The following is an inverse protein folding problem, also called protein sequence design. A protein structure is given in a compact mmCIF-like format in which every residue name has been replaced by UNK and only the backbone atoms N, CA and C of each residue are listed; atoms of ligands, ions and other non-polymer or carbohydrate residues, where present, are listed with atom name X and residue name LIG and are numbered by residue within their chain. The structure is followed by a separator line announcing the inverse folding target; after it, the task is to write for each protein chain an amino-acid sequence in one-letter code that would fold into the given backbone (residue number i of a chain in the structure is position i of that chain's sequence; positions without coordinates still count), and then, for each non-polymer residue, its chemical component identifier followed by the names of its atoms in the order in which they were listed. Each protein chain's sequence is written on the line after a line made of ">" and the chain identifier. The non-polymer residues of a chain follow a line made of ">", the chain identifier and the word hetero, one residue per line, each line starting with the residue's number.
data_IF_319952027215
#
_entry.id   IF_319952027215
#
_cell.length_a   1.000
_cell.length_b   1.000
_cell.length_c   1.000
_cell.angle_alpha   90.00
_cell.angle_beta   90.00
_cell.angle_gamma   90.00
#
_symmetry.space_group_name_H-M   'P 1'
#
loop_
_entity.id
_entity.type
_entity.pdbx_description
1 polymer ?
#
# COMPACT_ATOMS: atom_id res chain seq x y z
N UNK A 1 15.55 11.01 2.62
CA UNK A 1 14.58 10.14 2.46
C UNK A 1 15.37 9.50 1.26
N UNK A 2 15.05 7.99 1.54
CA UNK A 2 15.77 6.88 0.17
C UNK A 2 13.65 6.25 0.08
N UNK A 3 13.49 6.50 -1.45
CA UNK A 3 12.68 5.80 -1.83
C UNK A 3 13.21 4.48 -2.08
N UNK A 4 12.49 3.46 -1.97
CA UNK A 4 12.65 2.30 -2.56
C UNK A 4 11.11 1.64 -3.44
N UNK A 5 10.98 1.19 -4.96
CA UNK A 5 10.09 1.05 -5.33
C UNK A 5 10.12 -0.25 -5.66
N UNK A 6 9.04 -0.95 -5.17
CA UNK A 6 8.86 -2.72 -5.21
C UNK A 6 7.74 -3.11 -5.76
N UNK A 7 7.73 -3.83 -7.16
CA UNK A 7 6.44 -4.07 -7.71
C UNK A 7 5.89 -5.65 -6.70
N UNK A 8 5.41 -5.68 -5.67
CA UNK A 8 4.75 -6.52 -5.04
C UNK A 8 3.97 -7.82 -5.20
N UNK A 9 3.49 -7.69 -6.73
CA UNK A 9 3.22 -8.99 -7.39
C UNK A 9 4.28 -9.82 -7.93
N UNK A 10 5.60 -9.38 -8.71
CA UNK A 10 6.78 -10.54 -8.59
C UNK A 10 7.76 -9.59 -7.96
N UNK A 11 7.61 -9.64 -7.15
CA UNK A 11 8.37 -9.13 -5.65
C UNK A 11 10.17 -8.91 -6.58
N UNK A 12 9.93 -7.86 -7.05
CA UNK A 12 11.45 -7.40 -8.09
C UNK A 12 11.06 -5.45 -7.91
N UNK A 13 12.69 -5.26 -8.39
CA UNK A 13 12.32 -3.74 -8.44
C UNK A 13 11.46 -3.28 -9.77
N UNK A 14 10.36 -2.08 -9.53
CA UNK A 14 9.48 -1.82 -10.48
C UNK A 14 10.92 -1.39 -12.18
N UNK A 15 10.11 -1.59 -12.74
CA UNK A 15 10.80 -1.03 -14.39
C UNK A 15 9.66 -0.92 -15.34
N UNK A 16 8.74 0.09 -14.65
CA UNK A 16 7.89 1.03 -15.52
C UNK A 16 6.71 0.32 -16.72
N UNK A 17 6.56 -1.24 -16.40
CA UNK A 17 5.68 -1.95 -17.13
C UNK A 17 4.46 -2.41 -16.00
N UNK A 18 4.47 -1.84 -14.86
CA UNK A 18 3.57 -2.28 -13.83
C UNK A 18 1.84 -1.54 -13.47
N UNK A 19 0.99 -2.37 -13.16
CA UNK A 19 -0.05 -1.88 -12.43
C UNK A 19 -0.02 -1.34 -11.24
N UNK A 20 0.32 -0.38 -10.82
CA UNK A 20 1.51 -0.41 -9.60
C UNK A 20 0.54 0.13 -8.45
N UNK A 21 1.31 -1.05 -6.97
CA UNK A 21 1.11 -0.35 -5.53
C UNK A 21 2.29 -0.16 -5.27
N UNK A 22 2.20 0.64 -4.60
CA UNK A 22 4.14 0.79 -3.97
C UNK A 22 3.97 0.84 -2.27
N UNK A 23 4.49 0.38 -1.72
CA UNK A 23 4.92 0.16 -0.43
C UNK A 23 6.27 0.91 -0.67
N UNK A 24 6.63 1.61 0.78
CA UNK A 24 7.04 2.69 0.91
C UNK A 24 8.09 2.80 2.20
N UNK A 25 8.83 1.95 2.49
CA UNK A 25 9.57 2.53 4.07
C UNK A 25 9.93 3.98 3.99
N UNK A 26 9.45 4.41 5.05
CA UNK A 26 9.83 5.98 5.36
C UNK A 26 11.18 5.74 6.99
N UNK A 27 12.18 5.72 6.17
CA UNK A 27 13.65 5.20 6.82
C UNK A 27 14.06 6.82 7.24
N UNK A 28 13.96 7.31 9.16
CA UNK A 28 14.79 8.15 9.39
C UNK A 28 16.15 8.40 9.26
N UNK A 29 17.26 9.51 8.75
CA UNK A 29 18.22 9.15 8.21
C UNK A 29 19.00 8.80 9.81
N UNK A 30 19.88 7.41 8.93
CA UNK A 30 20.71 6.65 10.35
C UNK A 30 20.14 5.77 11.13
N UNK A 31 19.03 5.72 10.32
CA UNK A 31 18.00 4.40 11.11
C UNK A 31 18.19 2.82 10.11
N UNK A 32 18.25 2.02 10.44
CA UNK A 32 18.22 0.73 9.55
C UNK A 32 17.00 0.64 9.33
N UNK A 33 16.67 -0.31 7.95
CA UNK A 33 15.55 -0.74 7.30
C UNK A 33 14.78 -1.83 8.45
N UNK A 34 13.21 -1.84 8.26
CA UNK A 34 12.78 -3.04 9.19
C UNK A 34 13.41 -4.34 8.40
N UNK A 35 13.74 -5.14 9.43
CA UNK A 35 13.90 -6.67 8.22
C UNK A 35 12.69 -6.89 8.19
N UNK A 36 12.53 -8.37 7.00
CA UNK A 36 11.96 -9.34 6.78
C UNK A 36 11.79 -10.41 8.29
N UNK A 37 10.69 -10.84 8.73
CA UNK A 37 11.09 -12.06 9.72
C UNK A 37 11.02 -13.34 8.82
N UNK A 38 10.74 -14.17 9.36
CA UNK A 38 11.03 -15.85 8.84
C UNK A 38 9.54 -16.15 7.70
N UNK A 39 8.53 -15.55 8.24
CA UNK A 39 7.15 -15.70 7.35
C UNK A 39 7.17 -14.23 5.97
N UNK A 40 8.30 -13.47 6.05
CA UNK A 40 8.16 -12.71 4.71
C UNK A 40 7.32 -11.82 5.07
N UNK A 41 7.16 -10.94 6.34
CA UNK A 41 6.21 -9.84 6.68
C UNK A 41 7.35 -8.78 7.54
N UNK A 42 7.40 -7.94 6.65
CA UNK A 42 7.39 -6.54 6.69
C UNK A 42 6.48 -5.57 7.81
N UNK A 43 7.53 -4.72 8.74
CA UNK A 43 6.06 -3.64 9.69
C UNK A 43 5.87 -4.71 11.15
N UNK A 44 5.46 -4.23 12.01
CA UNK A 44 4.86 -4.78 13.47
C UNK A 44 3.33 -5.71 12.93
N UNK A 45 3.39 -6.61 14.03
CA UNK A 45 2.72 -7.29 14.62
C UNK A 45 1.79 -7.83 13.45
N UNK A 46 2.38 -7.85 12.73
CA UNK A 46 1.76 -9.21 11.38
C UNK A 46 1.82 -10.16 12.00
N UNK A 47 0.50 -11.46 11.61
CA UNK A 47 0.36 -12.39 11.90
C UNK A 47 -0.24 -13.63 10.86
N UNK A 48 0.22 -14.40 10.28
CA UNK A 48 0.17 -15.00 8.98
C UNK A 48 1.72 -15.01 7.79
N UNK A 49 1.83 -14.95 6.92
CA UNK A 49 3.10 -14.59 5.72
C UNK A 49 2.51 -13.94 4.68
N UNK A 50 3.73 -13.20 4.72
CA UNK A 50 4.13 -12.57 3.32
C UNK A 50 3.28 -11.08 3.81
N UNK A 51 2.49 -10.16 4.64
CA UNK A 51 2.35 -8.85 5.33
C UNK A 51 2.83 -7.78 4.98
N UNK A 52 2.83 -6.96 4.16
CA UNK A 52 3.37 -5.43 4.01
C UNK A 52 2.53 -4.30 5.16
N UNK A 53 3.54 -3.90 5.57
CA UNK A 53 2.60 -2.83 7.26
C UNK A 53 2.59 -3.11 8.28
N UNK A 54 1.71 -2.69 8.67
CA UNK A 54 1.18 -3.15 10.81
C UNK A 54 -0.36 -3.76 10.80
N UNK A 55 -0.22 -4.85 12.30
CA UNK A 55 -1.31 -5.22 12.14
C UNK A 55 -2.02 -5.99 11.35
N UNK A 56 -1.59 -6.44 10.71
CA UNK A 56 -2.15 -7.05 9.53
C UNK A 56 -2.49 -9.22 9.64
N UNK A 57 -3.63 -9.33 9.51
CA UNK A 57 -4.09 -10.84 10.36
C UNK A 57 -4.74 -11.81 9.00
N UNK A 58 -3.64 -13.07 8.46
CA UNK A 58 -4.02 -13.50 7.33
C UNK A 58 -2.62 -13.53 6.28
N UNK A 59 -2.09 -13.58 5.12
CA UNK A 59 -1.93 -13.90 4.04
C UNK A 59 -2.20 -12.89 3.13
N UNK A 60 -0.48 -12.42 2.74
CA UNK A 60 -0.40 -10.87 1.68
C UNK A 60 -1.19 -10.02 1.52
N UNK A 61 -1.54 -9.42 2.73
CA UNK A 61 -2.10 -8.34 3.40
C UNK A 61 -1.50 -6.90 3.06
N UNK A 62 -1.47 -5.71 2.61
CA UNK A 62 -0.50 -4.76 2.18
C UNK A 62 -1.17 -3.24 2.59
N UNK A 63 -0.82 -2.85 3.92
CA UNK A 63 -1.46 -1.72 4.95
C UNK A 63 -1.77 -1.99 6.00
N UNK A 64 -2.44 -1.06 6.71
CA UNK A 64 -2.63 -1.94 7.96
C UNK A 64 -3.59 -2.13 8.88
N UNK A 65 -3.65 -3.14 9.43
CA UNK A 65 -4.94 -3.35 10.07
C UNK A 65 -6.27 -4.61 9.22
N UNK A 66 -5.99 -5.03 8.41
CA UNK A 66 -6.40 -6.00 7.15
C UNK A 66 -6.60 -7.26 7.67
N UNK A 67 -8.02 -7.47 7.93
CA UNK A 67 -8.03 -9.13 8.28
C UNK A 67 -8.64 -9.90 6.96
N UNK A 68 -7.59 -11.28 7.04
CA UNK A 68 -7.84 -11.86 5.83
C UNK A 68 -6.83 -11.87 4.70
N UNK A 69 -7.14 -12.22 3.41
CA UNK A 69 -5.82 -12.29 2.33
C UNK A 69 -6.18 -11.73 1.13
N UNK A 70 -4.89 -11.16 1.14
CA UNK A 70 -4.71 -10.51 -0.06
C UNK A 70 -5.34 -8.99 -0.87
N UNK A 71 -5.47 -8.20 0.69
CA UNK A 71 -5.95 -7.15 1.14
C UNK A 71 -5.00 -5.94 0.92
N UNK A 72 -5.63 -4.74 0.10
CA UNK A 72 -4.25 -3.77 -0.49
C UNK A 72 -5.45 -2.30 -0.14
N UNK A 73 -4.86 -1.59 1.05
CA UNK A 73 -5.48 -0.39 1.54
C UNK A 73 -5.09 -0.87 3.16
N UNK A 74 -6.06 -0.17 3.85
CA UNK A 74 -6.25 0.01 5.39
C UNK A 74 -7.35 -1.00 5.65
N UNK A 75 -7.50 -1.39 7.06
CA UNK A 75 -8.92 -1.45 7.61
C UNK A 75 -9.73 -2.48 6.78
N UNK A 76 -9.34 -3.56 6.23
CA UNK A 76 -9.95 -4.52 5.23
C UNK A 76 -10.56 -6.06 5.77
N UNK A 77 -11.44 -6.34 5.41
CA UNK A 77 -12.04 -7.56 6.17
C UNK A 77 -12.71 -8.32 5.02
N UNK A 78 -11.55 -9.21 4.64
CA UNK A 78 -11.92 -9.98 3.81
C UNK A 78 -10.66 -10.61 2.68
N UNK A 79 -11.35 -10.91 1.57
CA UNK A 79 -10.45 -11.32 0.40
C UNK A 79 -10.14 -9.98 -1.09
N UNK A 80 -8.91 -10.05 -0.97
CA UNK A 80 -8.90 -9.39 -2.41
C UNK A 80 -9.20 -7.97 -2.30
N UNK A 81 -9.35 -7.37 -1.20
CA UNK A 81 -9.88 -5.64 -1.49
C UNK A 81 -8.93 -4.69 -1.62
N UNK A 82 -9.13 -3.76 -2.99
CA UNK A 82 -7.97 -2.92 -3.24
C UNK A 82 -8.41 -1.40 -2.93
N UNK A 83 -8.81 -1.22 -1.42
CA UNK A 83 -8.97 -0.36 -1.23
C UNK A 83 -8.98 0.09 0.31
N UNK A 84 -9.98 0.92 1.00
CA UNK A 84 -9.84 0.69 2.35
C UNK A 84 -10.97 0.56 2.84
N UNK A 85 -11.26 0.50 4.11
CA UNK A 85 -12.39 0.53 5.18
C UNK A 85 -13.28 -0.34 4.29
N UNK A 86 -12.85 -1.66 3.99
CA UNK A 86 -14.06 -2.50 3.20
C UNK A 86 -14.34 -4.01 3.68
N UNK A 87 -15.42 -4.57 4.00
CA UNK A 87 -15.98 -5.72 4.59
C UNK A 87 -16.29 -6.48 3.69
N UNK A 88 -16.30 -7.98 4.38
CA UNK A 88 -17.29 -9.19 3.27
C UNK A 88 -18.21 -8.63 3.02
N UNK A 89 -19.02 -8.92 2.35
CA UNK A 89 -20.69 -8.27 1.33
C UNK A 89 -20.87 -7.03 1.37
N UNK A 90 -19.47 -6.26 1.14
CA UNK A 90 -19.07 -4.99 0.73
C UNK A 90 -19.29 -5.43 -1.06
N UNK A 91 -19.88 -4.93 -1.97
CA UNK A 91 -20.15 -5.13 -3.29
C UNK A 91 -19.29 -4.18 -4.15
N UNK A 92 -18.23 -3.16 -3.63
CA UNK A 92 -17.46 -2.56 -4.41
C UNK A 92 -16.76 -1.75 -3.78
N UNK A 93 -15.77 -1.48 -4.01
CA UNK A 93 -14.73 -0.08 -3.48
C UNK A 93 -15.47 1.10 -4.24
N UNK A 94 -15.42 2.26 -3.73
CA UNK A 94 -16.04 3.76 -3.73
C UNK A 94 -14.58 4.36 -4.33
N UNK A 95 -14.35 5.05 -5.04
CA UNK A 95 -13.56 6.09 -5.20
C UNK A 95 -13.15 6.87 -3.71
N UNK A 96 -14.28 7.08 -2.93
CA UNK A 96 -13.73 7.90 -1.53
C UNK A 96 -12.86 6.75 -0.58
N UNK A 97 -13.22 5.57 -0.98
CA UNK A 97 -12.55 4.49 -0.16
C UNK A 97 -10.98 4.04 -0.74
N UNK A 98 -10.68 4.67 -2.40
CA UNK A 98 -9.29 4.65 -2.25
C UNK A 98 -8.28 5.92 -2.00
N UNK A 99 -9.12 6.97 -1.70
CA UNK A 99 -8.71 8.29 -1.55
C UNK A 99 -8.09 7.96 0.21
N UNK A 100 -7.17 8.98 0.41
CA UNK A 100 -6.55 8.91 1.73
C UNK A 100 -6.35 10.57 2.02
N UNK A 101 -6.11 11.20 3.15
CA UNK A 101 -5.51 12.31 3.27
C UNK A 101 -4.48 13.09 2.02
N UNK A 102 -3.36 11.87 1.94
CA UNK A 102 -2.35 12.48 0.89
C UNK A 102 -2.63 12.16 -0.89
N UNK A 103 -3.81 11.86 -0.92
CA UNK A 103 -4.07 11.76 -2.26
C UNK A 103 -4.37 13.18 -2.64
N UNK A 104 -3.38 13.51 -3.50
CA UNK A 104 -3.80 14.59 -4.93
C UNK A 104 -4.78 14.60 -5.88
N UNK A 105 -5.36 14.88 -5.60
CA UNK A 105 -6.58 15.43 -6.50
C UNK A 105 -6.19 16.46 -7.85
N UNK A 106 -5.60 15.95 -9.07
CA UNK A 106 -4.90 17.09 -10.51
C UNK A 106 -5.91 18.03 -10.66
N UNK A 107 -7.25 16.82 -10.57
CA UNK A 107 -8.11 18.15 -11.39
C UNK A 107 -9.01 19.75 -10.53
N UNK A 108 -8.07 19.29 -9.19
CA UNK A 108 -8.06 20.38 -8.44
C UNK A 108 -7.11 21.61 -8.71
N UNK A 109 -6.47 21.32 -9.52
CA UNK A 109 -5.22 22.13 -9.27
C UNK A 109 -5.23 23.39 -10.52
N UNK A 110 -5.03 24.98 -9.98
CA UNK A 110 -5.71 25.62 -10.69
C UNK A 110 -4.37 26.27 -11.95
N UNK A 111 -4.36 25.24 -13.30
CA UNK A 111 -3.25 25.66 -14.20
C UNK A 111 -3.87 25.11 -15.44
N UNK A 112 -3.67 25.13 -16.81
CA UNK A 112 -4.27 24.62 -17.65
C UNK A 112 -3.16 24.33 -18.08
N UNK A 113 -2.71 22.61 -18.33
CA UNK A 113 -1.43 21.59 -18.40
C UNK A 113 -1.93 21.28 -19.90
N UNK A 114 -1.86 21.33 -20.96
CA UNK A 114 -1.58 20.67 -22.40
C UNK A 114 -0.68 19.35 -21.84
N UNK A 115 -1.01 18.47 -21.32
CA UNK A 115 -0.26 17.34 -21.35
C UNK A 115 -1.46 16.23 -20.93
N UNK A 116 -1.30 15.19 -21.82
CA UNK A 116 -2.14 14.01 -21.58
C UNK A 116 -1.13 12.92 -21.16
N UNK A 117 -1.36 13.65 -19.86
CA UNK A 117 -1.23 12.48 -18.66
C UNK A 117 -2.31 12.27 -17.89
N UNK A 118 -2.83 10.66 -18.10
CA UNK A 118 -3.22 9.88 -17.03
C UNK A 118 -3.41 9.87 -16.04
N UNK A 119 -4.32 10.60 -15.17
CA UNK A 119 -4.01 10.71 -13.76
C UNK A 119 -3.96 9.11 -13.19
N UNK A 120 -2.84 8.85 -12.74
CA UNK A 120 -3.01 7.36 -12.33
C UNK A 120 -2.24 7.70 -10.74
N UNK A 121 -3.35 7.40 -10.04
CA UNK A 121 -3.49 7.40 -8.64
C UNK A 121 -2.34 6.62 -8.15
N UNK A 122 -0.92 6.80 -7.59
CA UNK A 122 0.13 6.21 -7.48
C UNK A 122 -0.49 6.13 -5.67
N UNK A 123 -0.41 5.01 -5.05
CA UNK A 123 -0.87 4.51 -3.85
C UNK A 123 0.30 4.55 -3.12
N UNK A 124 0.67 5.10 -2.27
CA UNK A 124 1.89 4.81 -1.45
C UNK A 124 1.58 3.97 -0.29
N UNK A 125 1.76 2.86 0.38
CA UNK A 125 1.84 2.74 1.83
C UNK A 125 3.15 2.38 2.35
N UNK A 126 2.86 3.75 3.84
CA UNK A 126 3.70 4.02 4.25
C UNK A 126 4.02 2.66 5.07
N UNK A 127 5.38 2.32 5.57
CA UNK A 127 5.51 1.55 6.52
C UNK A 127 6.43 2.65 8.02
N UNK A 128 5.84 2.53 9.17
CA UNK A 128 6.55 3.74 10.29
C UNK A 128 8.13 2.57 10.23
N UNK A 129 9.39 3.08 10.43
CA UNK A 129 10.35 2.33 10.41
C UNK A 129 10.69 1.69 11.85
N UNK A 130 9.37 2.07 12.99
CA UNK A 130 9.81 1.43 14.12
C UNK A 130 8.96 0.17 14.02
N UNK A 131 9.89 0.00 13.66
CA UNK A 131 9.96 -1.90 13.46
C UNK A 131 11.18 -2.31 14.84
#
# INVERSE_FOLDING_TARGET
>A
MDIHIFDILKWNTCDFECDMTVFVECVPQGQERCPFDDQINLGNNNVGERNGGNNNTGNMNFGSNNLGNCNQGDNNTGRMFFCHNSHQGSNRCTLDMLRTADTVDLSALPIPISLTAAAETVKTVAIPANC
#
